data_IF_400818422290
#
_entry.id   IF_400818422290
#
_cell.length_a   1.000
_cell.length_b   1.000
_cell.length_c   1.000
_cell.angle_alpha   90.00
_cell.angle_beta   90.00
_cell.angle_gamma   90.00
#
_symmetry.space_group_name_H-M   'P 1'
#
loop_
_entity.id
_entity.type
_entity.pdbx_description
1 polymer ?
#
# COMPACT_ATOMS: atom_id res chain seq x y z
N UNK A 1 -11.81 13.01 -5.75
CA UNK A 1 -12.80 11.93 -6.29
C UNK A 1 -12.65 11.38 -7.04
N UNK A 2 -12.81 9.78 -7.60
CA UNK A 2 -12.40 8.58 -7.99
C UNK A 2 -12.94 8.70 -9.10
N UNK A 3 -12.16 7.71 -10.05
CA UNK A 3 -11.78 7.61 -11.32
C UNK A 3 -13.68 7.21 -11.86
N UNK A 4 -14.03 6.22 -10.97
CA UNK A 4 -15.17 5.50 -11.07
C UNK A 4 -15.55 5.36 -9.74
N UNK A 5 -17.21 5.01 -9.40
CA UNK A 5 -17.57 4.93 -8.42
C UNK A 5 -18.87 3.40 -8.56
N UNK A 6 -18.31 2.51 -7.72
CA UNK A 6 -19.58 1.57 -8.28
C UNK A 6 -20.65 1.23 -6.87
N UNK A 7 -21.71 1.58 -6.98
CA UNK A 7 -22.66 0.75 -5.63
C UNK A 7 -23.33 -0.24 -5.49
N UNK A 8 -23.20 -1.15 -4.99
CA UNK A 8 -24.38 -1.96 -4.65
C UNK A 8 -25.79 -1.95 -5.60
N UNK A 9 -26.38 -0.62 -5.03
CA UNK A 9 -27.52 -0.31 -5.71
C UNK A 9 -27.48 0.06 -6.68
N UNK A 10 -26.58 -0.10 -8.21
CA UNK A 10 -26.42 0.43 -9.32
C UNK A 10 -26.64 -1.07 -10.07
N UNK A 11 -26.80 -2.09 -9.26
CA UNK A 11 -27.31 -3.51 -9.76
C UNK A 11 -28.09 -4.06 -8.71
N UNK A 12 -28.57 -3.60 -7.80
CA UNK A 12 -29.72 -4.29 -7.34
C UNK A 12 -31.11 -3.82 -7.74
N UNK A 13 -31.87 -4.43 -8.67
CA UNK A 13 -33.30 -3.63 -9.32
C UNK A 13 -34.53 -4.60 -7.96
N UNK A 14 -34.25 -3.22 -6.89
CA UNK A 14 -34.92 -3.57 -6.04
C UNK A 14 -36.17 -2.02 -6.53
N UNK A 15 -37.71 -2.21 -6.24
CA UNK A 15 -39.07 -1.61 -6.66
C UNK A 15 -38.80 -0.79 -4.96
N UNK A 16 -39.36 0.40 -5.28
CA UNK A 16 -39.45 1.48 -4.42
C UNK A 16 -40.13 1.23 -3.64
N UNK A 17 -41.85 -0.23 -3.59
CA UNK A 17 -42.41 -0.93 -2.60
C UNK A 17 -42.00 -1.74 -2.32
N UNK A 18 -40.99 -2.38 -2.37
CA UNK A 18 -40.16 -3.86 -2.25
C UNK A 18 -40.77 -3.99 -0.47
N UNK A 19 -40.95 -4.89 -0.05
CA UNK A 19 -41.18 -5.39 0.77
C UNK A 19 -39.62 -6.60 1.66
N UNK A 20 -39.34 -6.90 2.78
CA UNK A 20 -38.42 -7.29 3.55
C UNK A 20 -37.81 -8.26 2.47
N UNK A 21 -39.03 -9.11 2.41
CA UNK A 21 -38.54 -10.38 1.82
C UNK A 21 -38.02 -10.38 0.14
N UNK A 22 -38.74 -9.55 -0.79
CA UNK A 22 -38.37 -8.79 -2.09
C UNK A 22 -37.15 -8.72 -1.91
N UNK A 23 -36.43 -7.46 -0.91
CA UNK A 23 -34.90 -7.20 -0.59
C UNK A 23 -34.19 -8.13 -0.52
N UNK A 24 -34.71 -8.80 0.71
CA UNK A 24 -33.77 -9.91 0.52
C UNK A 24 -33.19 -10.94 -0.66
N UNK A 25 -34.64 -11.10 -1.73
CA UNK A 25 -34.55 -12.05 -2.63
C UNK A 25 -33.32 -11.32 -3.28
N UNK A 26 -33.37 -10.12 -3.99
CA UNK A 26 -32.97 -9.14 -4.63
C UNK A 26 -31.41 -9.06 -4.19
N UNK A 27 -31.26 -8.87 -2.68
CA UNK A 27 -29.70 -9.45 -1.93
C UNK A 27 -29.10 -10.46 -2.33
N UNK A 28 -30.00 -11.60 -2.05
CA UNK A 28 -29.16 -13.27 -2.68
C UNK A 28 -29.42 -13.01 -3.91
N UNK A 29 -30.05 -12.63 -5.00
CA UNK A 29 -30.12 -12.90 -6.48
C UNK A 29 -28.35 -11.97 -6.74
N UNK A 30 -28.42 -10.65 -6.50
CA UNK A 30 -27.53 -10.02 -7.24
C UNK A 30 -25.99 -10.50 -6.53
N UNK A 31 -26.06 -11.18 -4.86
CA UNK A 31 -24.86 -11.80 -4.50
C UNK A 31 -24.44 -13.15 -5.64
N UNK A 32 -25.76 -13.96 -6.12
CA UNK A 32 -25.53 -15.15 -6.82
C UNK A 32 -25.07 -15.02 -8.26
N UNK A 33 -25.33 -13.76 -8.99
CA UNK A 33 -24.91 -13.14 -10.10
C UNK A 33 -24.34 -12.46 -10.05
N UNK A 34 -23.45 -11.40 -9.00
CA UNK A 34 -22.55 -10.96 -9.20
C UNK A 34 -21.71 -10.47 -8.25
N UNK A 35 -21.11 -12.44 -8.19
CA UNK A 35 -20.30 -12.94 -7.06
C UNK A 35 -19.04 -12.14 -7.07
N UNK A 36 -18.32 -11.72 -8.29
CA UNK A 36 -16.88 -10.90 -8.21
C UNK A 36 -17.11 -9.66 -7.50
N UNK A 37 -18.20 -9.00 -8.05
CA UNK A 37 -18.89 -7.27 -7.45
C UNK A 37 -18.93 -7.83 -5.92
N UNK A 38 -20.15 -8.99 -5.36
CA UNK A 38 -20.25 -8.71 -3.72
C UNK A 38 -19.39 -8.56 -3.14
N UNK A 39 -18.36 -9.93 -3.71
CA UNK A 39 -16.84 -10.06 -3.01
C UNK A 39 -16.25 -8.84 -2.72
N UNK A 40 -16.02 -8.16 -4.13
CA UNK A 40 -15.05 -6.75 -3.91
C UNK A 40 -15.48 -5.50 -3.32
N UNK A 41 -16.77 -6.18 -3.30
CA UNK A 41 -17.53 -4.82 -2.78
C UNK A 41 -18.26 -5.42 -1.23
N UNK A 42 -17.42 -5.22 -0.16
CA UNK A 42 -17.76 -5.45 1.30
C UNK A 42 -18.59 -4.04 2.06
N UNK A 43 -18.69 -3.06 0.88
CA UNK A 43 -19.54 -2.01 1.44
C UNK A 43 -20.22 -1.69 0.44
N UNK A 44 -21.35 -0.76 0.37
CA UNK A 44 -22.87 -0.27 -0.37
C UNK A 44 -21.85 0.96 -1.34
N UNK A 45 -20.82 1.02 -1.31
CA UNK A 45 -20.18 1.93 -2.36
C UNK A 45 -18.58 1.13 -2.28
N UNK A 46 -18.11 1.56 -3.72
CA UNK A 46 -16.37 0.91 -3.62
C UNK A 46 -15.76 2.12 -4.50
N UNK A 47 -15.10 2.59 -4.28
CA UNK A 47 -14.11 3.43 -5.09
C UNK A 47 -12.85 2.58 -6.22
N UNK A 48 -13.10 3.04 -7.83
CA UNK A 48 -12.57 2.18 -8.70
C UNK A 48 -11.19 3.62 -9.10
N UNK A 49 -10.17 3.51 -8.68
CA UNK A 49 -9.01 4.20 -9.39
C UNK A 49 -8.16 3.46 -10.74
N UNK A 50 -7.87 4.55 -11.46
CA UNK A 50 -6.89 3.66 -12.58
C UNK A 50 -5.70 4.26 -12.12
N UNK A 51 -4.48 3.47 -12.70
CA UNK A 51 -3.20 3.81 -12.10
C UNK A 51 -2.44 5.31 -13.06
N UNK A 52 -2.08 6.37 -12.23
CA UNK A 52 -1.69 7.51 -12.64
C UNK A 52 -0.58 6.96 -12.88
N UNK A 53 0.10 6.44 -13.85
CA UNK A 53 1.61 6.19 -14.01
C UNK A 53 1.68 6.90 -15.05
N UNK A 54 2.85 8.22 -15.60
CA UNK A 54 2.95 8.16 -17.22
C UNK A 54 4.69 7.10 -17.20
N UNK A 55 4.20 5.91 -17.12
CA UNK A 55 5.68 5.51 -17.00
C UNK A 55 6.45 5.31 -16.22
N UNK A 56 7.36 5.40 -16.26
CA UNK A 56 8.50 4.99 -14.98
C UNK A 56 8.23 5.95 -13.88
N UNK A 57 7.46 7.28 -14.23
CA UNK A 57 7.60 8.05 -12.69
C UNK A 57 6.74 8.02 -12.15
N UNK A 58 6.82 7.95 -10.68
CA UNK A 58 6.12 7.96 -9.73
C UNK A 58 4.52 7.99 -9.20
N UNK A 59 4.04 6.93 -9.05
CA UNK A 59 2.70 6.29 -8.53
C UNK A 59 2.02 7.39 -7.33
N UNK A 60 2.96 8.80 -7.11
CA UNK A 60 2.51 9.78 -5.92
C UNK A 60 1.09 10.14 -5.95
N UNK A 61 0.03 10.31 -7.19
CA UNK A 61 -1.08 10.44 -7.06
C UNK A 61 -1.76 9.28 -7.35
N UNK A 62 -1.77 7.88 -7.73
CA UNK A 62 -1.92 6.55 -7.18
C UNK A 62 -2.35 6.39 -5.83
N UNK A 63 -0.99 6.70 -5.19
CA UNK A 63 -1.11 6.85 -3.92
C UNK A 63 -2.32 7.36 -3.22
N UNK A 64 -2.35 8.85 -3.55
CA UNK A 64 -2.66 9.76 -2.86
C UNK A 64 -4.49 9.32 -2.96
N UNK A 65 -5.04 8.89 -4.17
CA UNK A 65 -6.26 8.65 -4.51
C UNK A 65 -6.38 7.12 -3.53
N UNK A 66 -5.83 6.58 -3.61
CA UNK A 66 -6.28 5.04 -2.72
C UNK A 66 -6.49 5.70 -1.26
N UNK A 67 -5.22 6.24 -0.64
CA UNK A 67 -5.36 7.01 0.57
C UNK A 67 -6.35 7.75 0.79
N UNK A 68 -6.95 8.49 0.13
CA UNK A 68 -8.28 9.00 0.27
C UNK A 68 -9.12 8.14 0.23
N UNK A 69 -9.40 7.44 -0.59
CA UNK A 69 -10.44 6.36 -0.55
C UNK A 69 -10.73 5.78 0.53
N UNK A 70 -9.54 5.08 1.34
CA UNK A 70 -9.78 4.46 2.64
C UNK A 70 -10.00 5.33 3.54
N UNK A 71 -9.61 6.86 3.40
CA UNK A 71 -9.59 7.40 4.87
C UNK A 71 -11.37 8.21 5.08
N UNK A 72 -11.69 8.17 3.56
CA UNK A 72 -13.60 7.62 3.29
C UNK A 72 -14.12 6.83 4.18
N UNK A 73 -13.62 6.04 4.29
CA UNK A 73 -13.94 4.62 4.56
C UNK A 73 -14.51 3.45 3.75
N UNK A 74 -14.00 3.45 2.40
CA UNK A 74 -14.33 3.44 1.27
C UNK A 74 -13.16 2.23 0.78
N UNK A 75 -13.76 0.78 0.41
CA UNK A 75 -12.81 -0.23 -0.16
C UNK A 75 -12.24 0.61 -1.28
N UNK A 76 -11.46 0.12 -2.01
CA UNK A 76 -10.44 0.82 -3.03
C UNK A 76 -10.32 -0.22 -4.09
N UNK A 77 -11.04 -0.43 -5.23
CA UNK A 77 -10.43 -1.45 -6.53
C UNK A 77 -9.44 -0.49 -7.08
N UNK A 78 -7.87 -0.72 -6.99
CA UNK A 78 -7.32 -0.14 -8.06
C UNK A 78 -7.07 -1.50 -9.02
N UNK A 79 -7.30 -0.38 -10.08
CA UNK A 79 -6.65 -0.71 -11.66
C UNK A 79 -5.59 -0.98 -12.22
N UNK A 80 -5.19 -1.30 -12.40
CA UNK A 80 -2.87 -1.49 -12.78
C UNK A 80 -3.11 -2.14 -13.55
N UNK A 81 -1.79 -1.84 -14.74
CA UNK A 81 -0.99 -2.54 -15.85
C UNK A 81 -0.83 -3.72 -15.36
N UNK A 82 -0.53 -4.67 -15.56
CA UNK A 82 0.86 -5.54 -15.42
C UNK A 82 1.99 -5.23 -15.20
N UNK A 83 2.42 -4.76 -15.96
CA UNK A 83 4.25 -4.02 -15.58
C UNK A 83 4.43 -3.03 -14.30
N UNK A 84 3.13 -2.86 -13.96
CA UNK A 84 3.06 -1.60 -12.77
C UNK A 84 2.95 -2.21 -11.36
N UNK A 85 1.65 -2.88 -11.79
CA UNK A 85 0.75 -3.80 -10.59
C UNK A 85 1.79 -3.99 -9.36
N UNK A 86 2.98 -4.88 -9.74
CA UNK A 86 3.93 -5.20 -8.16
C UNK A 86 4.63 -4.19 -8.26
N UNK A 87 5.31 -2.47 -8.30
CA UNK A 87 5.60 -1.96 -7.99
C UNK A 87 4.81 -0.82 -7.23
N UNK A 88 3.25 -0.65 -7.54
CA UNK A 88 1.97 -0.29 -7.03
C UNK A 88 1.61 -1.14 -5.72
N UNK A 89 1.41 -2.50 -5.75
CA UNK A 89 1.52 -3.45 -4.51
C UNK A 89 2.91 -3.26 -3.65
N UNK A 90 3.89 -2.97 -4.13
CA UNK A 90 5.29 -2.79 -2.92
C UNK A 90 4.78 -1.31 -2.37
N UNK A 91 4.58 -0.43 -2.94
CA UNK A 91 4.24 1.14 -2.61
C UNK A 91 3.38 1.15 -1.42
N UNK A 92 2.05 0.02 -1.91
CA UNK A 92 0.81 0.69 -1.00
C UNK A 92 0.63 -0.43 0.08
N UNK A 93 1.07 -1.95 0.17
CA UNK A 93 0.71 -2.53 0.70
C UNK A 93 2.52 -3.13 1.82
N UNK A 94 3.50 -3.18 0.90
CA UNK A 94 4.98 -3.68 1.86
C UNK A 94 5.19 -2.34 2.72
N UNK A 95 5.71 -3.10 4.01
CA UNK A 95 6.38 -1.94 4.72
C UNK A 95 7.75 -1.56 4.26
N UNK A 96 8.53 -0.16 4.48
CA UNK A 96 7.45 0.89 4.89
C UNK A 96 5.99 1.57 3.63
N UNK A 97 4.94 1.51 4.74
CA UNK A 97 3.98 2.06 3.34
C UNK A 97 4.56 3.58 3.13
N UNK A 98 4.35 3.74 1.29
CA UNK A 98 4.55 4.75 0.51
C UNK A 98 5.73 5.32 0.55
N UNK A 99 6.79 4.44 0.27
CA UNK A 99 8.23 4.18 -0.41
C UNK A 99 8.70 3.91 -1.41
N UNK A 100 9.80 4.11 -2.30
CA UNK A 100 10.26 3.35 -3.38
C UNK A 100 11.34 3.08 -3.28
N UNK A 101 12.00 1.30 -3.78
CA UNK A 101 12.88 1.05 -3.51
C UNK A 101 14.56 1.82 -4.44
N UNK A 102 13.84 2.83 -5.89
CA UNK A 102 14.74 3.39 -6.45
C UNK A 102 15.64 4.25 -6.10
N UNK A 103 15.99 4.27 -4.64
CA UNK A 103 16.78 5.15 -4.35
C UNK A 103 18.05 4.77 -4.56
N UNK A 104 18.85 6.24 -4.74
CA UNK A 104 20.42 5.90 -5.21
C UNK A 104 21.23 5.33 -3.73
N UNK A 105 20.66 5.27 -2.48
CA UNK A 105 21.73 4.97 -1.63
C UNK A 105 20.85 3.57 -0.76
N UNK A 106 21.76 2.92 -1.14
CA UNK A 106 21.91 1.32 -0.47
C UNK A 106 21.17 0.94 1.11
N UNK A 107 20.31 0.20 1.49
CA UNK A 107 19.40 0.12 2.84
C UNK A 107 18.28 1.49 3.09
N UNK A 108 18.20 2.49 2.37
CA UNK A 108 17.54 3.79 2.14
C UNK A 108 16.39 3.28 1.36
N UNK A 109 14.41 3.84 1.38
CA UNK A 109 14.06 3.81 0.83
C UNK A 109 13.20 5.26 0.96
N UNK A 110 12.89 5.72 -0.05
CA UNK A 110 12.13 7.67 -0.41
C UNK A 110 10.93 7.26 -0.24
N UNK A 111 10.51 8.33 0.37
CA UNK A 111 9.04 8.43 -0.03
C UNK A 111 8.75 9.66 -0.78
N UNK A 112 7.50 9.24 -1.38
CA UNK A 112 6.76 10.43 -1.85
C UNK A 112 6.44 11.53 -1.02
N UNK A 113 6.67 12.73 -1.70
CA UNK A 113 5.69 14.02 -0.75
C UNK A 113 4.09 14.49 -1.16
N UNK A 114 3.44 14.45 -0.05
CA UNK A 114 2.28 15.90 -0.36
C UNK A 114 2.74 16.83 -0.54
N UNK A 115 1.58 17.80 -1.34
CA UNK A 115 1.73 19.11 -2.06
C UNK A 115 1.10 19.85 -0.48
N UNK A 116 0.57 19.13 0.32
CA UNK A 116 0.64 19.88 1.85
C UNK A 116 1.94 19.55 2.65
N UNK A 117 1.98 21.05 3.59
CA UNK A 117 3.15 21.30 4.59
C UNK A 117 2.84 20.37 6.10
N UNK A 118 3.93 20.08 6.27
CA UNK A 118 3.74 19.20 7.73
C UNK A 118 3.38 20.34 8.79
N UNK A 119 1.92 20.41 9.35
CA UNK A 119 1.49 21.24 10.52
C UNK A 119 1.14 20.54 11.69
N UNK A 120 1.59 20.73 12.78
CA UNK A 120 1.90 20.69 14.14
C UNK A 120 0.91 21.61 14.95
N UNK A 121 -0.15 21.22 15.72
CA UNK A 121 -0.80 22.10 16.42
C UNK A 121 -1.53 23.63 15.48
N UNK A 122 -1.65 23.00 14.46
CA UNK A 122 -2.07 24.30 13.25
C UNK A 122 -0.97 25.02 12.88
N UNK A 123 0.22 24.92 13.28
CA UNK A 123 1.63 25.49 12.95
C UNK A 123 2.10 24.94 11.70
N UNK A 124 2.53 25.81 10.79
CA UNK A 124 3.37 24.79 9.90
C UNK A 124 4.78 24.92 10.10
N UNK A 125 4.95 23.95 9.96
CA UNK A 125 6.91 22.86 10.09
C UNK A 125 7.64 24.02 9.19
N UNK A 126 8.39 24.46 9.68
CA UNK A 126 9.53 24.58 8.37
C UNK A 126 11.09 24.56 9.11
N UNK A 127 12.03 24.97 8.06
CA UNK A 127 13.42 24.16 8.31
C UNK A 127 14.33 24.95 7.22
N UNK A 128 15.71 25.23 7.81
CA UNK A 128 16.64 25.75 6.96
C UNK A 128 17.50 25.23 5.55
N UNK A 129 17.99 25.59 5.11
CA UNK A 129 18.63 24.69 4.03
C UNK A 129 18.41 24.77 2.37
N UNK A 130 18.64 23.65 1.82
CA UNK A 130 18.15 23.53 0.49
C UNK A 130 16.88 23.42 0.03
N UNK A 131 16.45 23.62 -1.33
CA UNK A 131 15.09 22.98 -1.64
C UNK A 131 14.00 22.41 -1.29
N UNK A 132 14.97 21.61 -1.62
CA UNK A 132 13.93 20.10 -1.60
C UNK A 132 13.82 19.61 -0.21
N UNK A 133 12.06 18.54 0.14
CA UNK A 133 12.58 17.78 0.98
C UNK A 133 12.50 16.38 0.41
N UNK A 134 13.11 15.83 1.12
CA UNK A 134 13.71 14.08 1.14
C UNK A 134 13.25 13.82 2.51
N UNK A 135 12.49 12.42 2.26
CA UNK A 135 11.79 11.87 3.54
C UNK A 135 12.42 10.02 3.37
N UNK A 136 13.22 9.97 4.17
CA UNK A 136 13.52 8.39 3.69
C UNK A 136 13.41 7.38 4.95
N UNK A 137 13.43 6.37 4.91
CA UNK A 137 13.23 5.38 6.04
C UNK A 137 14.79 4.78 5.66
N UNK A 138 15.21 4.56 7.06
CA UNK A 138 16.62 3.94 7.19
C UNK A 138 16.81 2.39 7.60
N UNK A 139 16.62 1.53 7.15
CA UNK A 139 16.63 0.07 7.15
C UNK A 139 17.33 -0.28 8.26
N UNK A 140 18.75 0.69 8.33
CA UNK A 140 19.58 -0.56 9.63
C UNK A 140 18.83 0.31 11.03
N UNK A 141 18.39 0.99 11.26
CA UNK A 141 17.89 1.94 12.35
C UNK A 141 16.12 1.93 12.08
N UNK A 142 15.27 2.15 11.39
CA UNK A 142 14.08 1.47 11.41
C UNK A 142 13.48 2.63 11.27
N UNK A 143 14.09 3.86 11.03
CA UNK A 143 14.03 5.13 11.37
C UNK A 143 13.67 6.20 10.31
N UNK A 144 12.38 7.22 10.57
CA UNK A 144 12.34 8.34 9.54
C UNK A 144 13.39 9.43 9.79
N UNK A 145 13.62 9.63 8.19
CA UNK A 145 15.05 10.88 8.33
C UNK A 145 14.29 11.70 7.65
N UNK A 146 14.28 12.92 7.84
CA UNK A 146 13.86 14.26 6.88
C UNK A 146 15.35 14.70 6.44
N UNK A 147 15.43 14.74 5.32
CA UNK A 147 16.99 15.79 4.86
C UNK A 147 16.68 16.80 3.76
N UNK A 148 17.46 17.52 3.30
CA UNK A 148 16.85 18.44 2.13
C UNK A 148 18.51 17.11 0.89
N UNK A 149 18.03 17.74 0.15
CA UNK A 149 18.48 17.38 -1.43
C UNK A 149 20.32 17.51 -1.89
N UNK A 150 20.90 18.74 -0.10
CA UNK A 150 22.22 18.61 -0.25
C UNK A 150 22.78 17.52 0.79
N UNK A 151 21.85 16.18 1.19
CA UNK A 151 21.93 15.36 2.22
C UNK A 151 22.19 15.91 3.40
N UNK A 152 21.96 17.13 4.05
CA UNK A 152 21.87 17.59 5.16
C UNK A 152 20.22 17.20 6.22
N UNK A 153 20.75 16.31 6.94
CA UNK A 153 19.74 16.07 8.54
C UNK A 153 19.05 16.77 9.10
N UNK A 154 18.01 17.39 8.53
CA UNK A 154 17.06 18.12 9.40
C UNK A 154 15.93 17.31 10.68
N UNK A 155 15.83 16.40 10.63
CA UNK A 155 15.00 16.03 11.74
C UNK A 155 14.88 13.86 11.75
N UNK A 156 14.90 13.73 12.40
CA UNK A 156 14.99 12.28 13.07
C UNK A 156 13.61 11.35 13.89
N UNK A 157 12.79 10.20 13.32
CA UNK A 157 11.57 10.08 14.01
C UNK A 157 12.40 8.60 14.30
N UNK A 158 11.61 7.91 15.01
CA UNK A 158 11.23 6.68 15.64
C UNK A 158 10.37 5.42 15.13
N UNK A 159 9.32 6.65 15.19
CA UNK A 159 7.95 6.22 14.23
C UNK A 159 7.34 7.23 13.38
N UNK A 160 6.25 7.02 12.20
CA UNK A 160 5.49 7.46 11.39
C UNK A 160 4.63 8.85 12.19
N UNK A 161 3.70 8.68 13.13
CA UNK A 161 3.24 9.03 13.65
C UNK A 161 4.03 10.23 14.54
N UNK A 162 5.07 10.18 15.13
CA UNK A 162 5.79 11.38 15.65
C UNK A 162 6.22 12.49 14.54
N UNK A 163 6.04 12.10 13.39
CA UNK A 163 6.22 13.15 11.97
C UNK A 163 5.22 14.13 12.41
N UNK A 164 4.33 13.87 12.66
CA UNK A 164 3.16 15.13 12.71
C UNK A 164 2.42 15.14 13.92
N UNK A 165 3.33 14.23 14.70
CA UNK A 165 2.87 15.33 16.77
C UNK A 165 4.37 15.61 17.33
N UNK A 166 5.33 15.11 16.51
CA UNK A 166 6.84 16.01 18.09
C UNK A 166 7.10 16.91 16.94
N UNK A 167 6.75 17.77 17.48
CA UNK A 167 7.09 19.73 16.57
C UNK A 167 8.37 19.43 17.54
N UNK A 168 8.92 18.80 18.51
CA UNK A 168 10.45 19.44 19.04
C UNK A 168 11.53 18.59 18.86
N UNK A 169 11.37 17.53 17.47
CA UNK A 169 12.56 16.99 16.62
C UNK A 169 12.68 17.54 15.79
N UNK A 170 11.86 18.19 15.11
CA UNK A 170 12.40 19.32 14.05
C UNK A 170 13.44 20.82 14.38
N UNK A 171 13.99 21.26 13.63
CA UNK A 171 14.73 22.43 13.68
C UNK A 171 14.17 23.30 13.85
N UNK A 172 14.58 24.63 14.99
CA UNK A 172 13.99 26.16 15.58
C UNK A 172 14.21 26.93 14.18
N UNK A 173 13.17 26.85 13.58
CA UNK A 173 13.17 27.91 12.24
C UNK A 173 13.22 27.79 11.05
N UNK A 174 13.38 28.62 10.33
CA UNK A 174 13.67 28.41 8.77
C UNK A 174 12.62 29.38 7.66
N UNK A 175 13.19 28.98 6.56
CA UNK A 175 12.40 29.92 5.86
C UNK A 175 11.70 29.00 4.68
N UNK A 176 11.63 27.64 4.41
CA UNK A 176 11.42 26.43 3.47
C UNK A 176 10.72 25.78 4.12
N UNK A 177 9.00 25.71 4.19
CA UNK A 177 7.98 24.60 4.52
C UNK A 177 8.52 23.18 4.10
N UNK A 178 8.02 22.03 5.22
CA UNK A 178 8.32 20.71 5.00
C UNK A 178 7.13 20.16 4.35
N UNK A 179 7.50 19.75 3.43
CA UNK A 179 6.65 18.69 2.55
C UNK A 179 6.43 17.40 3.35
N UNK A 180 4.58 17.03 3.57
CA UNK A 180 4.44 15.99 4.63
C UNK A 180 4.89 14.82 3.72
N UNK A 181 5.52 13.63 4.21
CA UNK A 181 5.41 12.00 3.03
C UNK A 181 4.22 11.58 3.25
N UNK A 182 4.21 10.96 2.10
CA UNK A 182 2.81 10.03 1.96
C UNK A 182 3.10 8.70 2.83
N UNK A 183 2.83 8.59 3.99
CA UNK A 183 2.65 7.40 4.76
C UNK A 183 1.14 7.00 4.47
N UNK A 184 1.02 6.00 3.86
CA UNK A 184 -0.63 5.26 4.49
C UNK A 184 -0.43 4.55 5.53
N UNK A 185 -1.57 5.12 6.32
CA UNK A 185 -1.92 4.92 7.09
C UNK A 185 -3.35 4.21 7.31
N UNK A 186 -3.40 3.01 6.67
CA UNK A 186 -4.79 2.23 6.32
C UNK A 186 -4.94 0.76 7.04
N UNK A 187 -5.90 0.11 6.90
CA UNK A 187 -7.01 -1.08 6.55
C UNK A 187 -5.96 -1.73 5.25
N UNK A 188 -5.05 -2.73 5.01
CA UNK A 188 -4.58 -3.38 3.85
C UNK A 188 -5.73 -3.58 3.03
N UNK A 189 -6.62 -4.80 3.97
CA UNK A 189 -8.10 -5.56 3.54
C UNK A 189 -8.91 -4.32 2.60
N UNK A 190 -8.79 -3.30 2.92
CA UNK A 190 -9.90 -2.00 1.83
C UNK A 190 -9.27 -1.72 0.60
N UNK A 191 -8.02 -2.16 0.38
CA UNK A 191 -7.34 -2.57 -0.93
C UNK A 191 -7.45 -3.89 -1.71
N UNK A 192 -8.15 -3.72 -3.03
CA UNK A 192 -7.56 -4.75 -3.74
C UNK A 192 -7.02 -3.93 -5.52
N UNK A 193 -6.11 -4.61 -6.02
CA UNK A 193 -5.06 -4.40 -6.46
C UNK A 193 -5.94 -5.19 -7.96
N UNK A 194 -6.17 -4.75 -9.18
CA UNK A 194 -7.04 -5.24 -10.60
C UNK A 194 -6.04 -5.34 -11.73
N UNK A 195 -5.11 -6.69 -11.95
CA UNK A 195 -4.33 -6.68 -13.21
C UNK A 195 -5.45 -6.69 -14.42
N UNK A 196 -4.86 -5.47 -14.91
CA UNK A 196 -4.77 -5.66 -16.87
C UNK A 196 -3.86 -5.96 -17.17
N UNK A 197 -3.71 -6.98 -18.14
CA UNK A 197 -3.18 -7.27 -18.97
C UNK A 197 -3.23 -6.34 -20.64
N UNK A 198 -2.35 -6.41 -21.30
CA UNK A 198 -2.65 -5.49 -22.74
C UNK A 198 -3.43 -6.23 -23.54
N UNK A 199 -3.60 -7.55 -23.39
CA UNK A 199 -4.25 -8.72 -24.55
C UNK A 199 -5.84 -8.92 -23.83
N UNK A 200 -5.94 -7.81 -22.61
CA UNK A 200 -7.01 -8.38 -22.05
C UNK A 200 -8.36 -7.89 -23.23
N UNK A 201 -9.34 -8.40 -22.73
CA UNK A 201 -10.34 -8.25 -24.01
C UNK A 201 -12.36 -8.36 -23.15
N UNK A 202 -12.00 -9.59 -21.85
CA UNK A 202 -13.07 -9.71 -21.43
C UNK A 202 -12.86 -9.40 -19.91
N UNK A 203 -14.01 -9.19 -19.31
CA UNK A 203 -13.42 -9.40 -17.46
C UNK A 203 -12.61 -10.86 -17.25
N UNK A 204 -12.93 -11.88 -17.53
CA UNK A 204 -12.14 -12.93 -17.25
C UNK A 204 -10.75 -12.58 -17.84
N UNK A 205 -10.01 -12.16 -18.26
CA UNK A 205 -8.49 -11.15 -18.27
C UNK A 205 -8.26 -10.77 -17.72
N UNK A 206 -8.90 -10.35 -16.32
CA UNK A 206 -8.47 -9.68 -15.04
C UNK A 206 -8.32 -10.63 -13.79
N UNK A 207 -7.25 -9.81 -13.10
CA UNK A 207 -6.69 -10.77 -12.72
C UNK A 207 -6.49 -9.21 -11.03
N UNK A 208 -6.59 -10.61 -9.73
CA UNK A 208 -6.59 -9.76 -8.72
C UNK A 208 -4.95 -9.96 -8.11
N UNK A 209 -4.12 -9.06 -7.90
CA UNK A 209 -2.67 -9.15 -7.24
C UNK A 209 -2.47 -9.59 -6.31
N UNK A 210 -1.62 -10.95 -5.96
CA UNK A 210 -1.31 -11.33 -4.37
C UNK A 210 -0.02 -11.23 -4.21
N UNK A 211 0.50 -11.39 -3.11
CA UNK A 211 1.50 -10.73 -2.53
C UNK A 211 2.23 -11.77 -2.56
N UNK A 212 2.07 -12.94 -2.84
CA UNK A 212 2.78 -14.01 -3.09
C UNK A 212 3.69 -14.10 -4.98
N UNK A 213 3.01 -13.12 -5.62
CA UNK A 213 2.82 -13.45 -6.66
C UNK A 213 2.19 -14.13 -7.76
N UNK A 214 1.21 -15.15 -7.27
CA UNK A 214 0.32 -15.73 -7.68
C UNK A 214 -0.70 -14.65 -8.23
N UNK A 215 -1.62 -15.17 -9.50
CA UNK A 215 -2.71 -14.09 -9.98
C UNK A 215 -4.32 -15.12 -9.97
N UNK A 216 -4.86 -14.31 -9.19
CA UNK A 216 -6.81 -15.00 -8.99
C UNK A 216 -7.15 -14.37 -10.29
N UNK A 217 -7.59 -15.22 -11.58
CA UNK A 217 -8.10 -15.02 -12.41
C UNK A 217 -10.04 -14.23 -11.43
N UNK A 218 -10.52 -13.28 -11.69
CA UNK A 218 -11.31 -12.18 -10.81
C UNK A 218 -12.64 -13.41 -10.92
N UNK A 219 -13.14 -14.47 -12.23
CA UNK A 219 -14.33 -15.19 -12.34
C UNK A 219 -14.01 -16.42 -11.20
N UNK A 220 -12.44 -16.53 -10.83
CA UNK A 220 -12.61 -17.84 -9.84
C UNK A 220 -12.67 -17.41 -8.31
N UNK A 221 -13.10 -15.83 -7.96
CA UNK A 221 -13.21 -15.61 -6.57
C UNK A 221 -14.76 -15.50 -6.72
N UNK A 222 -15.70 -16.11 -7.55
CA UNK A 222 -17.09 -15.81 -7.60
C UNK A 222 -17.47 -17.37 -6.21
N UNK A 223 -16.42 -18.45 -6.90
CA UNK A 223 -16.64 -20.13 -6.57
C UNK A 223 -16.21 -20.46 -5.30
N UNK A 224 -15.66 -19.97 -4.48
CA UNK A 224 -15.20 -19.70 -3.28
C UNK A 224 -16.30 -19.26 -2.28
N UNK A 225 -17.14 -20.39 -1.93
CA UNK A 225 -17.79 -20.18 -0.81
C UNK A 225 -17.35 -20.29 0.38
N UNK A 226 -16.63 -19.05 1.26
CA UNK A 226 -16.79 -19.10 2.78
C UNK A 226 -15.36 -19.64 3.07
N UNK A 227 -14.27 -19.84 2.14
CA UNK A 227 -13.01 -19.97 3.20
C UNK A 227 -12.64 -18.42 2.87
N UNK A 228 -12.32 -17.66 3.85
CA UNK A 228 -11.61 -16.68 4.25
C UNK A 228 -10.63 -16.75 3.47
N UNK A 229 -10.02 -16.07 2.37
CA UNK A 229 -8.58 -15.57 2.17
C UNK A 229 -8.11 -15.29 3.69
N UNK A 230 -7.44 -16.11 4.16
CA UNK A 230 -6.71 -15.68 5.31
C UNK A 230 -5.26 -15.10 4.84
N UNK A 231 -5.44 -13.49 4.89
CA UNK A 231 -4.24 -13.34 5.10
C UNK A 231 -3.14 -14.30 5.61
N UNK A 232 -2.22 -15.03 5.56
CA UNK A 232 -1.23 -15.24 5.80
C UNK A 232 -0.04 -14.48 6.53
N UNK A 233 -0.24 -13.50 7.71
CA UNK A 233 0.25 -13.02 8.71
C UNK A 233 0.97 -14.09 9.53
N UNK A 234 1.87 -14.25 9.45
CA UNK A 234 3.05 -14.53 10.26
C UNK A 234 3.21 -16.20 10.01
N UNK A 235 4.02 -16.42 9.27
CA UNK A 235 5.34 -17.37 9.35
C UNK A 235 6.65 -16.82 9.88
N UNK A 236 6.47 -16.47 10.97
CA UNK A 236 8.15 -16.21 11.32
C UNK A 236 8.43 -17.75 11.87
N UNK A 237 9.97 -17.21 11.84
CA UNK A 237 11.06 -18.68 12.20
C UNK A 237 10.72 -20.49 11.55
N UNK A 238 11.10 -21.10 10.41
CA UNK A 238 12.57 -21.57 10.74
C UNK A 238 13.48 -21.88 9.20
N UNK A 239 14.36 -21.58 9.07
CA UNK A 239 15.57 -22.47 8.44
C UNK A 239 16.81 -21.86 9.11
N UNK A 240 17.15 -22.66 10.14
CA UNK A 240 18.28 -23.20 10.44
C UNK A 240 19.68 -22.95 9.82
N UNK A 241 20.56 -22.36 10.48
CA UNK A 241 22.14 -22.18 9.92
C UNK A 241 22.68 -24.01 9.65
N UNK A 242 23.02 -23.90 8.59
CA UNK A 242 23.60 -25.01 8.68
C UNK A 242 25.19 -25.42 9.23
N UNK A 243 24.76 -25.93 10.58
CA UNK A 243 26.32 -26.05 11.08
C UNK A 243 27.24 -27.04 10.19
N UNK A 244 28.48 -26.44 10.66
CA UNK A 244 29.23 -26.76 10.14
C UNK A 244 29.76 -28.28 10.41
N UNK A 245 29.81 -29.68 9.81
CA UNK A 245 30.65 -30.91 10.40
C UNK A 245 31.90 -30.65 10.95
N UNK A 246 32.16 -30.81 12.34
CA UNK A 246 33.22 -31.04 13.21
C UNK A 246 33.63 -32.83 12.78
N UNK A 247 34.54 -32.93 11.98
CA UNK A 247 35.12 -34.14 11.91
C UNK A 247 36.29 -34.65 12.36
N UNK A 248 36.38 -35.05 13.60
CA UNK A 248 37.13 -34.69 14.42
C UNK A 248 38.54 -36.06 14.49
N UNK A 249 40.03 -35.55 14.43
CA UNK A 249 40.77 -36.07 14.35
C UNK A 249 42.43 -35.94 14.76
N UNK A 250 42.13 -35.82 15.94
CA UNK A 250 43.45 -35.72 17.03
C UNK A 250 44.82 -36.47 16.22
N UNK A 251 45.98 -35.58 16.21
CA UNK A 251 47.23 -36.25 16.17
C UNK A 251 48.15 -35.30 16.25
N UNK A 252 48.97 -34.83 17.52
CA UNK A 252 50.45 -35.29 17.72
C UNK A 252 51.05 -34.41 17.15
N UNK A 253 52.17 -33.46 18.14
CA UNK A 253 53.60 -32.99 17.73
C UNK A 253 54.52 -33.40 17.19
N UNK A 254 55.15 -32.89 16.16
CA UNK A 254 56.58 -32.99 16.48
C UNK A 254 57.52 -32.25 15.24
N UNK A 255 58.09 -31.58 15.54
CA UNK A 255 59.75 -31.16 15.07
C UNK A 255 59.58 -30.61 13.37
N UNK A 256 59.72 -29.20 13.22
CA UNK A 256 61.03 -28.61 12.99
C UNK A 256 60.54 -27.03 12.40
#
# INVERSE_FOLDING_TARGET
MPDALASVEDALDIPDDADNEEIADAVAHYREHHPVMNRLAGAREVYIESEHTTGNSQPSQTVRNVMQAVNEGKRCLLVSREQTARRVHTTLLKEPKGCHKNHSVDGEQRFYTLTGDVAIDGEIITRPGSSDNVWVYEESSGEYVLRDDNRTEHARFENAEAIFEDATAYPMGGDRSIKAPIIPDYDTDMLDIIVVKEDAKTPADLFLYRSDGDHVPLDMLATDDGEAIQTIADDEHSHEEPESEDDGGDIVDALR
#
